data_IF_581240619997
#
_entry.id   IF_581240619997
#
_cell.length_a   1.000
_cell.length_b   1.000
_cell.length_c   1.000
_cell.angle_alpha   90.00
_cell.angle_beta   90.00
_cell.angle_gamma   90.00
#
_symmetry.space_group_name_H-M   'P 1'
#
loop_
_entity.id
_entity.type
_entity.pdbx_description
1 polymer ?
#
# COMPACT_ATOMS: atom_id res chain seq x y z
N UNK A 1 -41.54 -9.83 -104.38
CA UNK A 1 -41.26 -10.68 -102.91
C UNK A 1 -40.12 -10.01 -102.13
N UNK A 2 -40.22 -9.72 -101.12
CA UNK A 2 -38.68 -9.97 -100.06
C UNK A 2 -38.12 -10.44 -99.61
N UNK A 3 -36.92 -9.52 -99.48
CA UNK A 3 -35.61 -10.31 -98.88
C UNK A 3 -35.49 -9.52 -97.81
N UNK A 4 -35.35 -10.81 -96.60
CA UNK A 4 -35.20 -9.97 -95.27
C UNK A 4 -33.76 -10.15 -94.80
N UNK A 5 -33.36 -8.85 -94.50
CA UNK A 5 -32.30 -8.72 -93.77
C UNK A 5 -32.40 -9.04 -92.29
N UNK A 6 -32.00 -9.81 -91.37
CA UNK A 6 -32.01 -9.58 -90.02
C UNK A 6 -31.75 -10.93 -89.19
N UNK A 7 -30.57 -11.54 -89.27
CA UNK A 7 -29.89 -12.20 -88.26
C UNK A 7 -28.66 -12.66 -87.86
N UNK A 8 -27.76 -12.20 -88.35
CA UNK A 8 -26.08 -11.88 -88.02
C UNK A 8 -26.09 -11.16 -87.59
N UNK A 9 -26.33 -9.79 -87.73
CA UNK A 9 -26.25 -8.64 -86.67
C UNK A 9 -26.49 -8.68 -85.06
N UNK A 10 -27.54 -9.34 -84.95
CA UNK A 10 -28.06 -9.81 -83.64
C UNK A 10 -27.08 -11.03 -82.44
N UNK A 11 -26.31 -11.75 -83.03
CA UNK A 11 -25.53 -13.00 -82.76
C UNK A 11 -24.39 -12.57 -82.53
N UNK A 12 -23.69 -11.71 -83.36
CA UNK A 12 -22.33 -10.99 -82.88
C UNK A 12 -22.15 -10.38 -81.51
N UNK A 13 -23.56 -9.06 -81.60
CA UNK A 13 -23.75 -8.17 -80.41
C UNK A 13 -24.19 -9.04 -78.76
N UNK A 14 -24.90 -10.24 -78.83
CA UNK A 14 -25.43 -11.13 -78.15
C UNK A 14 -23.88 -12.13 -77.32
N UNK A 15 -22.96 -12.21 -77.80
CA UNK A 15 -21.84 -12.90 -77.57
C UNK A 15 -21.07 -11.90 -77.38
N UNK A 16 -20.59 -10.32 -77.83
CA UNK A 16 -19.98 -9.87 -77.18
C UNK A 16 -20.24 -9.18 -75.64
N UNK A 17 -21.14 -8.86 -75.45
CA UNK A 17 -21.95 -8.34 -74.24
C UNK A 17 -21.77 -9.83 -73.26
N UNK A 18 -21.80 -10.74 -73.68
CA UNK A 18 -21.70 -12.02 -72.31
C UNK A 18 -20.41 -12.16 -72.21
N UNK A 19 -19.24 -12.11 -72.91
CA UNK A 19 -18.23 -11.83 -72.54
C UNK A 19 -17.52 -11.22 -71.92
N UNK A 20 -18.08 -9.39 -72.43
CA UNK A 20 -17.53 -8.49 -71.47
C UNK A 20 -18.35 -8.63 -69.96
N UNK A 21 -19.89 -9.08 -70.04
CA UNK A 21 -20.19 -9.23 -68.25
C UNK A 21 -18.83 -10.52 -67.78
N UNK A 22 -18.87 -11.26 -68.35
CA UNK A 22 -17.59 -12.29 -67.42
C UNK A 22 -16.27 -11.78 -67.80
N UNK A 23 -16.09 -10.75 -68.07
CA UNK A 23 -14.68 -9.89 -67.92
C UNK A 23 -14.86 -9.02 -66.71
N UNK A 24 -15.96 -8.72 -66.78
CA UNK A 24 -16.05 -7.55 -65.45
C UNK A 24 -16.10 -8.63 -63.98
N UNK A 25 -16.93 -9.72 -64.22
CA UNK A 25 -17.17 -10.77 -62.71
C UNK A 25 -16.01 -11.07 -62.20
N UNK A 26 -14.36 -10.62 -62.77
CA UNK A 26 -13.28 -11.34 -62.82
C UNK A 26 -12.69 -10.05 -61.82
N UNK A 27 -13.24 -8.56 -62.08
CA UNK A 27 -13.12 -7.80 -60.96
C UNK A 27 -12.73 -8.11 -59.33
N UNK A 28 -11.77 -8.54 -58.95
CA UNK A 28 -11.14 -8.21 -57.91
C UNK A 28 -11.97 -8.40 -56.57
N UNK A 29 -11.92 -9.84 -56.06
CA UNK A 29 -12.14 -10.39 -55.05
C UNK A 29 -10.82 -10.33 -54.60
N UNK A 30 -10.84 -8.77 -54.02
CA UNK A 30 -9.71 -8.64 -53.00
C UNK A 30 -10.36 -9.51 -51.94
N UNK A 31 -9.84 -9.95 -51.14
CA UNK A 31 -10.38 -10.61 -50.22
C UNK A 31 -9.72 -9.57 -48.92
N UNK A 32 -10.50 -8.79 -48.22
CA UNK A 32 -9.56 -7.82 -47.60
C UNK A 32 -9.62 -8.74 -45.94
N UNK A 33 -7.82 -8.86 -45.97
CA UNK A 33 -7.85 -9.55 -44.56
C UNK A 33 -7.95 -8.65 -43.18
N UNK A 34 -9.69 -9.11 -42.77
CA UNK A 34 -9.91 -7.92 -41.69
C UNK A 34 -8.88 -8.09 -40.60
N UNK A 35 -8.10 -6.76 -40.52
CA UNK A 35 -7.43 -6.61 -39.10
C UNK A 35 -8.28 -6.57 -37.87
N UNK A 36 -7.51 -7.46 -36.83
CA UNK A 36 -7.95 -7.87 -35.77
C UNK A 36 -7.89 -6.09 -35.24
N UNK A 37 -9.36 -6.28 -34.57
CA UNK A 37 -9.84 -5.33 -33.55
C UNK A 37 -9.58 -5.17 -32.11
N UNK A 38 -9.82 -4.41 -31.43
CA UNK A 38 -10.08 -4.49 -29.65
C UNK A 38 -11.36 -5.53 -29.61
N UNK A 39 -12.09 -5.24 -29.69
CA UNK A 39 -13.65 -6.27 -29.81
C UNK A 39 -13.51 -7.61 -29.97
N UNK A 40 -12.66 -7.80 -30.64
CA UNK A 40 -12.40 -8.85 -31.30
C UNK A 40 -11.71 -9.67 -30.26
N UNK A 41 -11.03 -9.53 -29.01
CA UNK A 41 -9.99 -10.05 -28.18
C UNK A 41 -10.94 -10.40 -27.31
N UNK A 42 -12.08 -10.34 -27.05
CA UNK A 42 -13.35 -11.38 -25.84
C UNK A 42 -13.67 -13.26 -26.72
N UNK A 43 -13.43 -12.74 -28.37
CA UNK A 43 -14.10 -14.11 -28.65
C UNK A 43 -12.75 -15.04 -28.39
N UNK A 44 -11.80 -14.71 -28.12
CA UNK A 44 -10.65 -16.06 -27.64
C UNK A 44 -9.87 -16.09 -26.43
N UNK A 45 -10.78 -14.40 -25.72
CA UNK A 45 -9.57 -14.27 -24.76
C UNK A 45 -10.73 -13.41 -23.08
N UNK A 46 -11.99 -14.68 -23.08
CA UNK A 46 -12.75 -14.00 -22.55
C UNK A 46 -12.20 -13.90 -21.10
N UNK A 47 -11.66 -14.93 -20.52
CA UNK A 47 -11.60 -14.85 -19.07
C UNK A 47 -10.35 -13.59 -19.08
N UNK A 48 -9.71 -13.32 -19.99
CA UNK A 48 -8.56 -12.13 -19.45
C UNK A 48 -9.19 -10.71 -19.75
N UNK A 49 -10.13 -10.62 -20.77
CA UNK A 49 -11.05 -9.40 -20.84
C UNK A 49 -11.55 -9.34 -19.60
N UNK A 50 -12.52 -10.16 -18.91
CA UNK A 50 -13.85 -10.33 -17.84
C UNK A 50 -12.34 -9.74 -16.53
N UNK A 51 -11.05 -10.42 -16.51
CA UNK A 51 -10.50 -9.66 -15.22
C UNK A 51 -9.80 -8.67 -15.05
N UNK A 52 -9.26 -8.19 -16.63
CA UNK A 52 -9.15 -6.77 -16.82
C UNK A 52 -10.51 -5.79 -16.81
N UNK A 53 -11.79 -5.84 -17.25
CA UNK A 53 -12.78 -5.27 -16.84
C UNK A 53 -12.88 -5.20 -14.99
N UNK A 54 -12.70 -5.93 -14.60
CA UNK A 54 -13.47 -6.31 -13.03
C UNK A 54 -11.82 -5.21 -12.21
N UNK A 55 -10.37 -5.41 -13.08
CA UNK A 55 -9.20 -5.38 -11.79
C UNK A 55 -8.23 -4.79 -12.53
N UNK A 56 -8.60 -4.13 -13.74
CA UNK A 56 -7.79 -3.78 -14.96
C UNK A 56 -6.88 -2.11 -14.60
N UNK A 57 -7.92 -1.46 -13.67
CA UNK A 57 -7.41 0.18 -13.39
C UNK A 57 -7.13 1.06 -15.08
N UNK A 58 -6.19 1.43 -14.68
CA UNK A 58 -6.24 2.31 -16.19
C UNK A 58 -6.02 1.15 -17.37
N UNK A 59 -5.03 0.16 -17.09
CA UNK A 59 -5.54 -0.69 -18.27
C UNK A 59 -6.70 -1.52 -18.99
N UNK A 60 -7.38 -0.97 -17.98
CA UNK A 60 -9.32 -0.89 -18.53
C UNK A 60 -9.85 0.43 -19.03
N UNK A 61 -8.99 1.52 -18.78
CA UNK A 61 -9.95 2.85 -18.96
C UNK A 61 -8.49 3.90 -19.96
N UNK A 62 -8.19 3.40 -20.17
CA UNK A 62 -6.82 4.41 -20.58
C UNK A 62 -5.92 4.11 -21.89
N UNK A 63 -5.94 2.37 -21.52
CA UNK A 63 -4.82 1.71 -22.77
C UNK A 63 -6.04 0.54 -23.20
N UNK A 64 -6.05 0.80 -24.42
CA UNK A 64 -6.67 -0.32 -25.36
C UNK A 64 -5.64 -2.17 -25.35
N UNK A 65 -6.49 -3.40 -25.88
CA UNK A 65 -6.01 -4.36 -25.51
C UNK A 65 -4.76 -4.07 -26.76
N UNK A 66 -4.71 -3.48 -28.06
CA UNK A 66 -3.74 -3.22 -29.03
C UNK A 66 -3.11 -2.02 -29.06
N UNK A 67 -3.30 -1.74 -27.88
CA UNK A 67 -1.79 -0.26 -27.06
C UNK A 67 -1.00 -0.81 -26.44
N UNK A 68 -1.33 -2.19 -25.98
CA UNK A 68 0.17 -2.78 -25.71
C UNK A 68 0.44 -4.19 -26.60
N UNK A 69 -1.08 -4.83 -27.13
CA UNK A 69 -0.37 -6.01 -27.84
C UNK A 69 -0.12 -5.52 -29.25
N UNK A 70 1.48 -5.43 -30.02
CA UNK A 70 1.43 -5.34 -30.62
C UNK A 70 2.08 -5.88 -32.43
N UNK A 71 0.98 -7.00 -32.12
CA UNK A 71 0.90 -8.08 -32.79
C UNK A 71 0.05 -9.36 -32.61
N UNK A 72 -0.50 -10.42 -33.12
CA UNK A 72 -0.65 -11.61 -32.54
C UNK A 72 -0.01 -12.60 -33.06
N UNK A 73 0.51 -13.71 -32.70
CA UNK A 73 0.70 -14.93 -32.89
C UNK A 73 0.02 -15.51 -33.99
N UNK A 74 0.58 -16.55 -34.88
CA UNK A 74 1.96 -16.79 -35.29
C UNK A 74 2.69 -15.39 -36.04
N UNK A 75 1.68 -14.42 -36.26
CA UNK A 75 3.11 -13.25 -37.47
C UNK A 75 3.48 -12.56 -36.43
N UNK A 76 3.72 -12.57 -34.92
CA UNK A 76 4.24 -11.72 -34.09
C UNK A 76 4.91 -13.19 -32.73
N UNK A 77 5.89 -13.02 -32.95
CA UNK A 77 6.26 -14.10 -31.63
C UNK A 77 5.86 -12.83 -30.17
N UNK A 78 5.73 -14.06 -29.24
CA UNK A 78 5.15 -13.54 -27.89
C UNK A 78 6.05 -12.58 -27.24
N UNK A 79 7.67 -12.69 -27.44
CA UNK A 79 8.19 -12.11 -26.67
C UNK A 79 8.16 -10.45 -27.00
N UNK A 80 7.89 -10.32 -28.54
CA UNK A 80 7.95 -9.32 -29.17
C UNK A 80 6.25 -8.28 -29.04
N UNK A 81 5.60 -9.04 -28.71
CA UNK A 81 3.92 -8.56 -28.46
C UNK A 81 4.00 -7.36 -27.70
N UNK A 82 4.08 -7.31 -26.31
CA UNK A 82 4.25 -6.61 -25.14
C UNK A 82 5.43 -5.75 -25.08
N UNK A 83 5.10 -4.73 -25.38
CA UNK A 83 6.21 -3.42 -24.76
C UNK A 83 7.07 -3.07 -23.62
N UNK A 84 8.00 -2.43 -23.58
CA UNK A 84 8.39 -2.70 -21.66
C UNK A 84 7.67 -1.74 -21.34
N UNK A 85 7.12 -2.00 -20.09
CA UNK A 85 6.57 -1.60 -19.24
C UNK A 85 6.88 -0.17 -19.06
N UNK A 86 8.06 0.35 -18.82
CA UNK A 86 9.28 1.51 -18.97
C UNK A 86 8.56 2.52 -19.85
N UNK A 87 7.88 1.76 -21.05
CA UNK A 87 7.62 2.90 -22.32
C UNK A 87 6.33 4.12 -21.81
N UNK A 88 5.72 3.50 -21.01
CA UNK A 88 4.22 4.17 -20.13
C UNK A 88 4.63 4.49 -18.94
N UNK A 89 4.91 3.23 -18.41
CA UNK A 89 4.87 3.86 -16.83
C UNK A 89 6.52 4.33 -16.36
N UNK A 90 6.63 5.89 -16.30
CA UNK A 90 7.72 6.81 -16.07
C UNK A 90 7.66 7.72 -14.86
N UNK A 91 8.09 8.23 -14.46
CA UNK A 91 8.38 9.61 -13.50
C UNK A 91 8.29 9.72 -12.06
N UNK A 92 8.58 7.93 -11.78
CA UNK A 92 8.71 8.00 -10.21
C UNK A 92 9.44 6.96 -9.65
N UNK A 93 10.25 7.08 -8.93
CA UNK A 93 11.46 6.06 -8.50
C UNK A 93 10.85 4.78 -8.67
N UNK A 94 9.56 4.49 -7.93
CA UNK A 94 9.14 3.42 -8.19
C UNK A 94 9.13 2.08 -9.61
N UNK A 95 8.95 3.28 -10.38
CA UNK A 95 9.14 2.98 -11.73
C UNK A 95 10.49 2.62 -12.22
N UNK A 96 11.25 2.73 -11.95
CA UNK A 96 12.61 2.76 -12.34
C UNK A 96 13.41 1.53 -11.39
N UNK A 97 12.66 0.27 -11.37
CA UNK A 97 12.71 -0.90 -10.79
C UNK A 97 13.02 -1.95 -12.07
N UNK A 98 13.72 -2.68 -12.21
CA UNK A 98 13.92 -3.70 -13.38
C UNK A 98 12.88 -4.47 -12.96
N UNK A 99 12.53 -5.32 -11.85
CA UNK A 99 11.69 -6.10 -11.92
C UNK A 99 9.93 -6.05 -11.70
N UNK A 100 9.45 -5.47 -12.73
CA UNK A 100 8.08 -5.15 -12.21
C UNK A 100 7.07 -6.60 -11.64
N UNK A 101 7.25 -7.53 -12.42
CA UNK A 101 6.56 -8.76 -12.96
C UNK A 101 7.08 -9.38 -11.36
N UNK A 102 8.13 -8.96 -10.14
CA UNK A 102 8.47 -9.43 -9.31
C UNK A 102 6.94 -9.71 -8.38
N UNK A 103 6.64 -8.72 -8.56
CA UNK A 103 5.16 -8.18 -7.74
C UNK A 103 3.70 -8.10 -8.37
N UNK A 104 4.27 -7.36 -9.25
CA UNK A 104 2.51 -7.34 -10.61
C UNK A 104 2.47 -8.53 -11.55
N UNK A 105 2.17 -9.36 -10.81
CA UNK A 105 1.76 -10.63 -11.64
C UNK A 105 1.24 -10.63 -13.18
N UNK A 106 -0.03 -9.89 -12.91
CA UNK A 106 -0.78 -10.03 -14.19
C UNK A 106 -0.57 -8.21 -14.57
N UNK A 107 -0.85 -7.85 -15.69
CA UNK A 107 -0.50 -6.47 -16.18
C UNK A 107 -2.09 -6.18 -16.62
N UNK A 108 -2.90 -7.21 -16.63
CA UNK A 108 -4.44 -7.32 -16.71
C UNK A 108 -4.85 -6.72 -15.78
N UNK A 109 -4.54 -7.34 -14.61
CA UNK A 109 -4.71 -6.74 -12.66
C UNK A 109 -3.38 -6.18 -12.12
N UNK A 110 -3.00 -4.58 -12.81
CA UNK A 110 -2.28 -4.02 -12.37
C UNK A 110 -2.09 -3.72 -10.46
N UNK A 111 -3.41 -3.52 -9.81
CA UNK A 111 -3.09 -3.41 -9.04
C UNK A 111 -3.23 -4.44 -8.12
N UNK A 112 -3.69 -5.69 -8.25
CA UNK A 112 -3.80 -7.40 -8.15
C UNK A 112 -2.03 -7.68 -7.62
N UNK A 113 -1.27 -6.68 -7.03
CA UNK A 113 -0.08 -7.90 -6.82
C UNK A 113 -0.06 -8.59 -5.43
N UNK A 114 1.28 -9.17 -5.85
CA UNK A 114 1.47 -10.41 -5.04
C UNK A 114 3.14 -10.32 -4.04
N UNK A 115 3.35 -10.65 -3.04
CA UNK A 115 4.67 -10.05 -2.69
C UNK A 115 5.48 -11.35 -2.84
N UNK A 116 6.89 -11.70 -2.96
CA UNK A 116 7.22 -13.00 -3.30
C UNK A 116 8.69 -12.84 -2.65
N UNK A 117 8.43 -13.59 -1.38
CA UNK A 117 9.61 -13.47 -0.09
C UNK A 117 10.21 -11.91 0.42
N UNK A 118 11.24 -11.81 1.02
CA UNK A 118 11.76 -10.74 1.56
C UNK A 118 12.16 -9.42 0.53
N UNK A 119 10.96 -8.42 0.92
CA UNK A 119 11.08 -7.24 0.09
C UNK A 119 10.85 -5.86 1.07
N UNK A 120 12.14 -5.23 0.53
CA UNK A 120 12.37 -4.03 1.16
C UNK A 120 12.27 -3.06 0.48
N UNK A 121 13.42 -2.88 -0.95
CA UNK A 121 13.85 -2.34 -1.51
C UNK A 121 13.06 -1.21 -2.30
N UNK A 122 11.72 -1.95 -3.03
CA UNK A 122 10.75 -1.54 -3.64
C UNK A 122 9.94 -0.74 -3.17
N UNK A 123 9.71 -1.46 -1.89
CA UNK A 123 8.68 -0.29 -0.94
C UNK A 123 9.21 0.77 -0.43
N UNK A 124 10.34 0.95 -0.17
CA UNK A 124 11.17 2.25 0.00
C UNK A 124 11.27 3.35 -1.28
N UNK A 125 11.08 2.84 -2.32
CA UNK A 125 10.46 4.08 -3.48
C UNK A 125 9.54 4.90 -2.76
N UNK A 126 8.49 4.55 -2.15
CA UNK A 126 7.12 5.92 -1.98
C UNK A 126 7.57 5.46 -0.47
N UNK A 127 7.98 4.96 0.43
CA UNK A 127 7.79 4.71 2.10
C UNK A 127 9.02 5.16 2.93
N UNK A 128 10.12 6.03 2.26
CA UNK A 128 11.25 6.65 2.17
C UNK A 128 11.25 7.23 4.38
N UNK A 129 10.05 7.49 4.62
CA UNK A 129 9.70 8.00 6.06
C UNK A 129 10.22 7.01 7.22
N UNK A 130 9.07 5.86 6.89
CA UNK A 130 8.88 4.22 7.59
C UNK A 130 10.60 3.63 7.46
N UNK A 131 11.10 3.96 5.99
CA UNK A 131 12.59 3.45 6.05
C UNK A 131 13.55 4.09 7.00
N UNK A 132 13.83 5.32 6.96
CA UNK A 132 14.10 6.01 8.24
C UNK A 132 13.57 5.88 9.39
N UNK A 133 12.70 6.15 9.67
CA UNK A 133 12.37 5.63 11.34
C UNK A 133 12.59 4.38 11.65
N UNK A 134 12.71 3.54 11.42
CA UNK A 134 13.24 2.30 10.97
C UNK A 134 14.94 2.04 11.47
N UNK A 135 15.35 2.67 10.58
CA UNK A 135 17.22 2.90 10.84
C UNK A 135 17.87 3.95 11.79
N UNK A 136 16.96 5.49 11.96
CA UNK A 136 16.64 6.15 13.38
C UNK A 136 16.59 5.48 14.84
N UNK A 137 15.79 4.57 15.05
CA UNK A 137 15.40 4.22 15.93
C UNK A 137 15.13 2.48 16.09
N UNK A 138 16.77 1.70 15.65
CA UNK A 138 16.97 0.28 15.59
C UNK A 138 16.34 -0.40 16.63
N UNK A 139 15.16 -1.54 16.47
CA UNK A 139 14.82 -2.16 17.19
C UNK A 139 14.55 -3.81 16.43
N UNK A 140 13.98 -4.83 17.19
CA UNK A 140 14.03 -6.07 16.57
C UNK A 140 12.94 -6.23 15.25
N UNK A 141 12.14 -5.48 14.82
CA UNK A 141 11.59 -5.08 13.55
C UNK A 141 12.60 -4.11 12.54
N UNK A 142 13.79 -3.50 12.64
CA UNK A 142 14.61 -3.40 11.77
C UNK A 142 15.13 -4.27 10.87
N UNK A 143 15.29 -5.74 11.65
CA UNK A 143 15.73 -6.75 10.95
C UNK A 143 14.98 -7.06 9.92
N UNK A 144 13.65 -7.01 10.32
CA UNK A 144 12.09 -8.00 8.75
C UNK A 144 12.57 -6.92 7.83
N UNK A 145 12.08 -7.93 7.45
CA UNK A 145 11.29 -7.16 6.11
C UNK A 145 10.66 -6.47 5.73
N UNK A 146 10.07 -5.40 4.68
CA UNK A 146 8.39 -4.45 4.75
C UNK A 146 7.84 -5.93 4.84
N UNK A 147 8.03 -6.73 3.87
CA UNK A 147 6.84 -7.69 3.75
C UNK A 147 6.38 -8.42 4.43
N UNK A 148 7.31 -8.97 5.87
CA UNK A 148 7.30 -9.98 6.66
C UNK A 148 5.90 -9.49 7.75
N UNK A 149 5.82 -7.73 7.99
CA UNK A 149 4.17 -7.82 8.39
C UNK A 149 3.65 -6.88 7.58
N UNK A 150 3.85 -6.53 6.52
CA UNK A 150 3.02 -5.79 5.43
C UNK A 150 3.20 -7.25 4.65
N UNK A 151 2.30 -8.09 3.80
CA UNK A 151 1.47 -9.47 3.52
C UNK A 151 1.08 -8.95 2.43
N UNK A 152 0.15 -7.74 2.47
CA UNK A 152 -0.80 -6.95 1.22
C UNK A 152 -0.84 -5.77 0.88
N UNK A 153 -0.28 -5.42 -0.12
CA UNK A 153 0.11 -3.83 -0.10
C UNK A 153 -1.39 -2.66 0.23
N UNK A 154 -0.75 -1.74 0.63
CA UNK A 154 -1.64 -1.06 1.62
C UNK A 154 -2.38 -1.18 2.88
N UNK A 155 -2.32 -2.64 3.55
CA UNK A 155 -2.83 -3.50 4.58
C UNK A 155 -2.30 -2.87 5.87
N UNK A 156 -2.67 -2.82 6.59
CA UNK A 156 -1.88 -2.22 7.68
C UNK A 156 -1.73 -3.47 8.66
N UNK A 157 -0.77 -4.21 9.23
CA UNK A 157 -0.94 -5.09 9.82
C UNK A 157 -1.50 -4.93 11.30
N UNK A 158 -1.90 -6.00 11.86
CA UNK A 158 -2.45 -5.96 13.51
C UNK A 158 -1.17 -6.39 14.64
N UNK A 159 -0.75 -5.28 15.17
CA UNK A 159 0.16 -5.87 15.85
C UNK A 159 0.19 -7.42 16.90
N UNK A 160 -1.12 -7.23 17.40
CA UNK A 160 -1.58 -8.71 17.76
C UNK A 160 -1.45 -10.53 17.46
N UNK A 161 -1.28 -10.03 16.18
CA UNK A 161 -0.48 -11.02 15.18
C UNK A 161 0.54 -11.87 15.51
N UNK A 162 1.47 -10.99 16.74
CA UNK A 162 2.58 -11.60 16.91
C UNK A 162 3.31 -10.92 18.13
N UNK A 163 2.09 -10.12 18.58
CA UNK A 163 2.52 -9.60 20.18
C UNK A 163 1.60 -9.83 21.17
N UNK A 164 1.30 -10.38 22.39
CA UNK A 164 0.42 -10.12 23.59
C UNK A 164 0.38 -8.54 23.96
N UNK A 165 -1.16 -8.47 24.55
CA UNK A 165 -1.23 -6.93 25.40
C UNK A 165 -0.71 -7.23 26.65
N UNK A 166 -0.14 -5.85 26.72
CA UNK A 166 0.21 -5.97 28.37
C UNK A 166 -1.22 -5.42 29.09
N UNK A 167 -2.50 -5.29 29.13
CA UNK A 167 -3.93 -5.52 29.75
C UNK A 167 -4.99 -6.05 28.96
N UNK A 168 -4.99 -7.04 29.28
CA UNK A 168 -6.48 -7.50 28.89
C UNK A 168 -7.56 -6.90 28.38
N UNK A 169 -7.99 -7.28 26.77
CA UNK A 169 -8.54 -6.61 25.70
C UNK A 169 -8.15 -5.32 24.89
N UNK A 170 -6.91 -5.12 25.33
CA UNK A 170 -6.49 -4.02 24.74
C UNK A 170 -6.27 -4.33 22.90
N UNK A 171 -6.48 -3.75 22.22
CA UNK A 171 -6.84 -3.23 20.61
C UNK A 171 -5.56 -2.66 20.17
N UNK A 172 -5.26 -2.99 18.95
CA UNK A 172 -3.86 -2.32 18.17
C UNK A 172 -3.97 -0.71 18.63
N UNK A 173 -5.00 -0.05 18.51
CA UNK A 173 -5.06 1.43 18.96
C UNK A 173 -4.93 1.60 19.75
N UNK A 174 -4.55 1.05 21.09
CA UNK A 174 -4.18 1.19 22.64
C UNK A 174 -2.82 1.01 22.60
N UNK A 175 -2.08 0.01 21.30
CA UNK A 175 -1.37 -0.38 21.59
C UNK A 175 -0.07 0.73 20.46
N UNK A 176 -1.03 1.70 19.88
CA UNK A 176 -0.50 3.02 18.94
C UNK A 176 -0.35 4.59 19.89
N UNK A 177 -1.20 4.12 20.72
CA UNK A 177 -1.45 5.43 22.10
C UNK A 177 -0.17 5.21 22.29
N UNK A 178 0.68 4.31 22.66
CA UNK A 178 2.21 4.37 23.11
C UNK A 178 3.28 4.35 22.50
N UNK A 179 3.51 3.02 21.70
CA UNK A 179 4.06 2.43 20.36
C UNK A 179 3.56 3.04 19.28
N UNK A 180 4.85 3.44 18.55
CA UNK A 180 5.13 4.04 17.20
C UNK A 180 5.33 3.14 16.44
N UNK A 181 4.52 2.21 14.70
CA UNK A 181 4.90 1.27 14.44
C UNK A 181 6.44 0.64 13.89
N UNK A 182 6.74 2.20 13.44
CA UNK A 182 8.25 1.69 12.51
C UNK A 182 9.16 2.19 13.90
N UNK A 183 8.92 2.76 15.31
CA UNK A 183 9.64 3.16 16.51
C UNK A 183 9.01 2.73 17.57
N UNK A 184 8.82 1.18 17.54
CA UNK A 184 8.15 1.05 18.95
C UNK A 184 8.84 1.32 20.01
N UNK A 185 10.09 1.42 20.44
CA UNK A 185 10.78 1.84 21.90
C UNK A 185 10.86 3.22 21.62
N UNK A 186 10.18 3.99 21.57
CA UNK A 186 9.99 5.54 21.28
C UNK A 186 8.93 5.49 21.93
N UNK A 187 8.69 5.70 23.38
CA UNK A 187 7.52 5.42 24.00
C UNK A 187 6.91 6.77 24.49
N UNK A 188 5.83 7.15 23.70
CA UNK A 188 5.66 8.60 23.54
C UNK A 188 3.54 8.15 23.94
N UNK A 189 3.26 9.15 24.52
CA UNK A 189 2.06 9.26 25.08
C UNK A 189 1.14 10.20 25.03
N UNK A 190 -0.10 10.14 25.64
CA UNK A 190 -0.89 11.49 25.50
C UNK A 190 -1.26 11.41 27.29
N UNK A 191 -1.89 12.97 26.98
CA UNK A 191 -3.09 13.19 28.58
C UNK A 191 -3.79 11.97 28.66
N UNK A 192 -4.23 11.07 28.14
CA UNK A 192 -5.82 10.67 28.74
C UNK A 192 -5.55 9.00 28.90
N UNK A 193 -3.63 8.30 28.83
CA UNK A 193 -4.06 7.28 29.40
C UNK A 193 -4.23 6.88 30.56
N UNK A 194 -4.68 5.87 30.73
CA UNK A 194 -5.15 5.51 32.33
C UNK A 194 -4.21 4.93 33.49
N UNK A 195 -4.43 4.55 34.47
CA UNK A 195 -3.46 4.55 35.48
C UNK A 195 -2.82 2.99 35.25
N UNK A 196 -4.22 2.30 34.94
CA UNK A 196 -3.91 0.59 34.66
C UNK A 196 -2.51 0.57 33.49
N UNK A 197 -2.43 0.92 32.57
CA UNK A 197 -2.33 0.70 31.61
C UNK A 197 0.01 1.18 31.71
N UNK A 198 0.07 1.80 32.73
CA UNK A 198 1.52 2.20 33.40
C UNK A 198 1.13 0.85 34.45
N UNK A 199 0.32 0.78 35.19
CA UNK A 199 0.29 -0.44 36.36
C UNK A 199 0.53 -1.78 36.09
N UNK A 200 0.05 -2.10 34.76
CA UNK A 200 0.53 -3.67 33.72
C UNK A 200 2.69 -3.87 33.89
N UNK A 201 2.93 -2.60 33.92
CA UNK A 201 4.32 -2.85 34.35
C UNK A 201 5.28 -2.05 35.63
N UNK A 202 4.11 -1.03 36.12
CA UNK A 202 4.62 -0.88 37.49
C UNK A 202 3.48 -1.27 38.24
N UNK A 203 3.04 -1.96 38.54
CA UNK A 203 2.32 -2.27 39.67
C UNK A 203 2.47 -2.24 40.93
N UNK A 204 3.34 -2.28 41.56
CA UNK A 204 3.94 -1.98 42.68
C UNK A 204 3.73 -0.53 42.99
N UNK A 205 3.97 0.51 42.02
CA UNK A 205 3.68 1.75 41.69
C UNK A 205 2.12 2.37 42.43
N UNK A 206 1.66 1.86 41.01
CA UNK A 206 0.11 1.84 41.17
C UNK A 206 -0.47 1.75 42.31
N UNK A 207 -0.59 0.50 42.56
CA UNK A 207 -0.66 0.24 43.94
C UNK A 207 -0.33 0.89 45.61
N UNK A 208 1.09 1.41 45.14
CA UNK A 208 1.20 2.30 45.88
C UNK A 208 0.49 4.02 46.05
N UNK A 209 0.13 4.58 44.81
CA UNK A 209 -0.60 6.07 44.67
C UNK A 209 -2.09 5.38 44.86
N UNK A 210 -2.32 3.92 44.61
CA UNK A 210 -4.13 4.12 44.65
C UNK A 210 -4.14 3.83 46.14
N UNK A 211 -3.18 3.62 47.41
CA UNK A 211 -3.69 3.47 48.66
C UNK A 211 -3.15 4.31 49.56
N UNK A 212 -2.56 5.65 48.90
CA UNK A 212 -2.28 6.77 49.31
C UNK A 212 -3.32 7.59 49.52
N UNK A 213 -3.13 8.71 50.56
CA UNK A 213 -4.39 9.40 51.01
C UNK A 213 -4.09 10.70 50.81
N UNK A 214 -3.06 10.91 50.45
CA UNK A 214 -2.43 12.32 49.63
C UNK A 214 -3.47 12.69 48.46
N UNK A 215 -3.61 14.16 48.20
CA UNK A 215 -3.91 14.72 46.67
C UNK A 215 -3.57 13.91 45.66
N UNK A 216 -2.25 13.21 45.47
CA UNK A 216 -1.50 13.05 44.35
C UNK A 216 -2.68 11.49 43.73
N UNK A 217 -3.11 11.15 45.35
CA UNK A 217 -3.70 9.43 44.53
C UNK A 217 -4.82 9.74 43.69
N UNK A 218 -5.26 10.99 43.53
CA UNK A 218 -6.44 11.43 42.22
C UNK A 218 -5.55 11.74 41.07
N UNK A 219 -4.43 11.55 41.02
CA UNK A 219 -3.69 11.70 39.46
C UNK A 219 -3.74 10.94 38.36
N UNK A 220 -3.70 11.20 37.38
CA UNK A 220 -2.99 10.36 36.42
C UNK A 220 -1.76 9.93 36.53
N UNK A 221 -0.72 8.94 36.23
CA UNK A 221 0.17 8.93 35.80
C UNK A 221 1.16 9.89 34.95
N UNK A 222 0.20 10.14 33.75
CA UNK A 222 0.43 10.80 32.87
C UNK A 222 0.51 12.37 33.11
N UNK A 223 -0.31 12.97 34.23
CA UNK A 223 -0.09 14.14 34.47
C UNK A 223 1.17 14.42 34.55
N UNK A 224 1.98 14.00 35.68
CA UNK A 224 3.30 14.07 36.13
C UNK A 224 4.42 14.08 35.46
N UNK A 225 4.29 12.50 34.60
CA UNK A 225 4.93 11.83 33.46
C UNK A 225 4.28 12.53 32.22
N UNK A 226 4.55 13.14 32.04
CA UNK A 226 4.38 13.91 30.69
C UNK A 226 4.70 13.72 29.02
N UNK A 227 4.52 12.80 28.14
CA UNK A 227 4.48 12.88 27.16
C UNK A 227 5.43 12.28 26.54
N UNK A 228 6.47 11.03 27.25
CA UNK A 228 7.15 10.30 26.83
C UNK A 228 7.40 9.31 28.25
N UNK A 229 7.65 8.23 27.69
CA UNK A 229 7.99 7.70 29.16
C UNK A 229 9.54 7.98 29.54
N UNK A 230 9.36 7.40 31.10
CA UNK A 230 10.71 7.86 31.58
C UNK A 230 11.11 9.04 32.33
N UNK A 231 10.19 9.88 31.67
CA UNK A 231 9.93 11.23 32.07
C UNK A 231 9.85 11.21 33.69
N UNK A 232 10.69 12.21 34.50
CA UNK A 232 10.37 12.72 35.91
C UNK A 232 10.24 14.11 35.84
N UNK A 233 9.03 14.35 36.18
CA UNK A 233 9.47 16.13 36.66
C UNK A 233 10.18 16.27 37.68
N UNK A 234 10.19 18.00 38.07
CA UNK A 234 11.17 18.40 39.21
C UNK A 234 9.60 18.44 40.03
N UNK A 235 10.07 18.24 41.30
CA UNK A 235 8.73 18.63 42.40
C UNK A 235 8.52 20.22 42.30
N UNK A 236 9.17 21.25 41.74
CA UNK A 236 9.38 22.27 42.03
C UNK A 236 8.53 22.89 40.79
N UNK A 237 8.40 22.40 39.50
CA UNK A 237 7.24 22.35 38.61
C UNK A 237 6.23 22.78 38.94
N UNK A 238 5.51 22.14 39.86
CA UNK A 238 3.89 22.50 40.53
C UNK A 238 4.39 22.90 41.62
N UNK A 239 5.26 22.48 42.34
CA UNK A 239 5.23 23.15 44.12
C UNK A 239 6.40 24.03 44.61
N UNK A 240 6.75 25.21 43.44
CA UNK A 240 7.70 26.01 43.80
C UNK A 240 9.17 25.73 44.52
N UNK A 241 9.06 26.46 45.61
CA UNK A 241 10.13 26.15 46.40
C UNK A 241 9.64 26.67 47.79
N UNK A 242 9.27 25.54 48.29
CA UNK A 242 8.29 25.86 49.78
C UNK A 242 9.52 25.86 51.23
N UNK A 243 10.73 25.81 50.67
CA UNK A 243 11.46 25.71 52.03
C UNK A 243 12.66 26.66 51.39
N UNK A 244 13.57 27.20 52.38
CA UNK A 244 14.43 27.75 53.13
C UNK A 244 15.36 28.04 51.86
N UNK A 245 16.24 28.77 51.10
CA UNK A 245 17.53 28.67 50.73
C UNK A 245 18.69 27.45 51.16
N UNK A 246 18.84 28.09 53.00
CA UNK A 246 19.62 27.05 53.43
C UNK A 246 19.16 25.40 53.61
N UNK A 247 17.83 25.33 53.46
CA UNK A 247 17.35 23.76 53.56
C UNK A 247 17.22 22.73 52.53
N UNK A 248 17.19 23.81 51.50
CA UNK A 248 17.49 22.90 49.75
C UNK A 248 19.12 22.87 49.51
N UNK A 249 19.58 23.92 50.08
CA UNK A 249 21.30 23.60 50.00
C UNK A 249 21.72 22.11 50.44
N UNK A 250 21.32 22.07 51.71
CA UNK A 250 21.78 21.06 52.64
C UNK A 250 21.31 19.62 52.28
N UNK A 251 19.55 19.76 51.45
CA UNK A 251 18.85 18.91 51.07
C UNK A 251 18.44 19.04 50.12
N UNK A 252 19.06 19.28 48.93
CA UNK A 252 18.72 19.18 47.43
C UNK A 252 17.75 18.18 46.64
N UNK A 253 17.28 17.12 47.29
CA UNK A 253 16.17 16.30 47.12
C UNK A 253 14.77 16.23 48.02
N UNK A 254 13.89 16.73 47.69
CA UNK A 254 12.81 16.21 48.42
C UNK A 254 12.54 15.12 49.09
N UNK A 255 13.03 14.18 48.52
CA UNK A 255 12.59 12.18 48.42
C UNK A 255 13.49 12.30 49.86
N UNK A 256 14.31 13.26 49.91
CA UNK A 256 15.08 12.66 51.66
C UNK A 256 14.27 12.40 52.53
N UNK A 257 13.39 13.85 52.96
CA UNK A 257 12.21 13.61 53.78
C UNK A 257 10.82 13.75 53.52
N UNK A 258 11.02 13.54 52.22
CA UNK A 258 9.44 12.96 51.30
C UNK A 258 9.29 12.44 50.74
N UNK A 259 8.71 10.95 51.25
CA UNK A 259 8.97 9.11 51.26
C UNK A 259 8.52 9.51 49.51
N UNK A 260 7.83 9.92 48.70
CA UNK A 260 7.76 10.05 46.98
C UNK A 260 6.71 10.22 46.63
N UNK A 261 6.63 11.08 45.34
CA UNK A 261 5.35 11.38 45.03
C UNK A 261 4.36 10.47 45.35
N UNK A 262 4.54 8.84 44.81
CA UNK A 262 3.18 7.85 44.86
C UNK A 262 3.17 7.48 46.29
N UNK A 263 3.77 8.02 46.76
CA UNK A 263 3.55 7.19 48.37
C UNK A 263 4.16 8.62 49.38
N UNK A 264 3.69 9.95 49.40
CA UNK A 264 3.62 10.45 50.45
C UNK A 264 3.10 10.20 51.77
N UNK A 265 3.52 10.43 52.75
CA UNK A 265 3.14 10.09 54.20
C UNK A 265 2.88 12.09 54.80
N UNK A 266 1.75 11.90 54.94
CA UNK A 266 1.18 13.11 56.04
C UNK A 266 2.13 13.34 57.39
#
# INVERSE_FOLDING_TARGET
>A
MSKGVGSWAFFRLTVAIIISVFLLSLAEYCWAVEKLSNSDCVKCHPSVVEKNLQNGGKHKTEVKCLDCHKGHPPMVAKEKIIPKCSQCHSGKPHYALKDCLGCHKDPHTPLQITFAGDITGPCLTCHQAQGKELKDHPSKHTQLACTECHDVHKKIPNCLDCHEAHVEGQKMKDCLACHPAHSPLVITYGPDIPNAYCGACHEKVAQALQANKTKHHKLACVYCHKNRHGLVPQCQTCHGVPHSKEILKKFPKCVTCHVGAHNLVK
#
